data_IF_602440616484
#
_entry.id   IF_602440616484
#
_cell.length_a   1.000
_cell.length_b   1.000
_cell.length_c   1.000
_cell.angle_alpha   90.00
_cell.angle_beta   90.00
_cell.angle_gamma   90.00
#
_symmetry.space_group_name_H-M   'P 1'
#
loop_
_entity.id
_entity.type
_entity.pdbx_description
1 polymer ?
#
# COMPACT_ATOMS: atom_id res chain seq x y z
N UNK A 1 16.53 -34.01 -8.75
CA UNK A 1 14.90 -33.82 -9.54
C UNK A 1 15.20 -32.40 -8.55
N UNK A 2 15.15 -31.23 -9.31
CA UNK A 2 15.28 -29.94 -8.52
C UNK A 2 13.69 -29.72 -8.92
N UNK A 3 13.46 -29.22 -7.31
CA UNK A 3 12.07 -28.63 -6.98
C UNK A 3 11.96 -27.07 -7.13
N UNK A 4 10.89 -26.54 -7.76
CA UNK A 4 10.84 -25.54 -7.50
C UNK A 4 11.33 -24.56 -6.28
N UNK A 5 11.31 -25.33 -5.29
CA UNK A 5 11.60 -24.48 -4.04
C UNK A 5 13.00 -24.79 -3.75
N UNK A 6 14.05 -24.70 -4.42
CA UNK A 6 15.16 -25.64 -4.43
C UNK A 6 16.32 -24.29 -2.87
N UNK A 7 15.89 -23.05 -3.83
CA UNK A 7 16.15 -21.29 -3.77
C UNK A 7 15.76 -20.79 -2.32
N UNK A 8 14.34 -21.73 -1.70
CA UNK A 8 13.78 -21.14 -1.00
C UNK A 8 14.16 -21.34 0.72
N UNK A 9 15.61 -20.89 0.85
CA UNK A 9 16.13 -21.57 2.28
C UNK A 9 16.34 -19.75 3.11
N UNK A 10 16.67 -19.94 4.29
CA UNK A 10 16.68 -19.30 5.16
C UNK A 10 18.04 -18.37 4.49
N UNK A 11 19.12 -18.88 4.06
CA UNK A 11 20.47 -18.27 3.71
C UNK A 11 20.23 -17.41 1.92
N UNK A 12 19.48 -17.80 1.05
CA UNK A 12 19.18 -17.15 0.21
C UNK A 12 18.13 -15.93 0.97
N UNK A 13 17.37 -15.84 1.47
CA UNK A 13 16.79 -14.68 2.17
C UNK A 13 17.60 -13.57 2.92
N UNK A 14 18.46 -14.12 3.86
CA UNK A 14 19.11 -13.11 4.25
C UNK A 14 20.21 -12.82 3.44
N UNK A 15 20.53 -13.59 2.46
CA UNK A 15 21.84 -12.71 1.25
C UNK A 15 20.51 -11.62 0.55
N UNK A 16 20.04 -11.95 -0.13
CA UNK A 16 19.11 -11.53 -0.96
C UNK A 16 18.19 -10.05 -0.39
N UNK A 17 17.47 -10.66 0.64
CA UNK A 17 16.79 -9.37 1.42
C UNK A 17 17.27 -8.69 2.97
N UNK A 18 17.99 -9.42 3.74
CA UNK A 18 18.05 -8.70 4.70
C UNK A 18 19.97 -8.20 4.38
N UNK A 19 20.38 -8.76 4.02
CA UNK A 19 22.29 -8.12 3.75
C UNK A 19 21.76 -7.31 2.61
N UNK A 20 20.69 -7.42 1.53
CA UNK A 20 21.07 -6.93 0.42
C UNK A 20 22.27 -6.73 -0.50
N UNK A 21 22.89 -8.30 -0.59
CA UNK A 21 23.84 -8.03 -1.47
C UNK A 21 23.65 -9.47 -2.93
N UNK A 22 24.51 -9.27 -3.81
CA UNK A 22 24.26 -9.47 -5.27
C UNK A 22 24.71 -11.63 -5.00
N UNK A 23 24.20 -12.09 -6.08
CA UNK A 23 24.23 -13.53 -6.05
C UNK A 23 24.42 -13.72 -7.60
N UNK A 24 25.76 -14.57 -7.30
CA UNK A 24 26.27 -15.43 -8.71
C UNK A 24 25.70 -16.86 -8.25
N UNK A 25 24.65 -17.60 -9.35
CA UNK A 25 24.57 -19.05 -9.19
C UNK A 25 25.28 -19.74 -10.45
N UNK A 26 26.10 -20.59 -10.58
CA UNK A 26 26.48 -21.51 -11.21
C UNK A 26 26.87 -22.91 -11.06
N UNK A 27 27.04 -24.10 -11.72
CA UNK A 27 26.90 -23.84 -13.00
C UNK A 27 24.99 -23.69 -13.50
N UNK A 28 24.20 -23.27 -14.91
CA UNK A 28 23.28 -22.65 -14.79
C UNK A 28 22.53 -23.59 -14.67
N UNK A 29 21.24 -22.73 -14.27
CA UNK A 29 19.80 -23.30 -13.75
C UNK A 29 19.01 -22.83 -14.05
N UNK A 30 17.77 -23.37 -14.52
CA UNK A 30 16.43 -23.11 -15.32
C UNK A 30 15.82 -22.49 -14.65
N UNK A 31 15.06 -21.35 -15.36
CA UNK A 31 14.38 -20.36 -14.98
C UNK A 31 13.27 -20.09 -13.99
N UNK A 32 12.74 -21.32 -14.28
CA UNK A 32 11.90 -21.64 -13.25
C UNK A 32 12.21 -21.56 -11.63
N UNK A 33 13.64 -22.63 -11.52
CA UNK A 33 14.08 -22.42 -10.32
C UNK A 33 14.22 -21.49 -9.75
N UNK A 34 15.08 -20.78 -10.87
CA UNK A 34 15.54 -18.99 -10.10
C UNK A 34 14.74 -18.33 -9.77
N UNK A 35 13.43 -18.53 -10.73
CA UNK A 35 12.17 -17.61 -10.34
C UNK A 35 11.33 -17.35 -9.05
N UNK A 36 12.01 -18.62 -8.14
CA UNK A 36 11.61 -18.67 -6.55
C UNK A 36 12.19 -17.12 -5.64
N UNK A 37 13.51 -17.31 -6.04
CA UNK A 37 14.35 -16.16 -5.92
C UNK A 37 13.62 -14.67 -5.98
N UNK A 38 12.28 -14.10 -7.18
CA UNK A 38 11.85 -13.20 -7.26
C UNK A 38 10.98 -12.80 -6.03
N UNK A 39 10.66 -13.70 -4.76
CA UNK A 39 9.76 -13.52 -3.46
C UNK A 39 10.80 -12.73 -2.50
N UNK A 40 12.15 -12.86 -2.40
CA UNK A 40 13.20 -12.53 -2.18
C UNK A 40 13.58 -10.50 -2.46
N UNK A 41 13.23 -10.44 -3.90
CA UNK A 41 12.99 -9.07 -4.11
C UNK A 41 12.12 -8.53 -4.08
N UNK A 42 11.28 -8.11 -2.88
CA UNK A 42 10.29 -6.97 -2.73
C UNK A 42 11.20 -5.80 -2.38
N UNK A 43 9.75 -4.40 -3.00
CA UNK A 43 10.18 -3.47 -2.67
C UNK A 43 11.27 -2.78 -4.07
N UNK A 44 11.50 -4.20 -5.04
CA UNK A 44 12.59 -3.75 -6.01
C UNK A 44 11.45 -4.25 -7.52
N UNK A 45 11.61 -3.10 -9.07
CA UNK A 45 11.14 -3.86 -10.03
C UNK A 45 12.08 -4.88 -10.53
N UNK A 46 11.35 -5.71 -11.04
CA UNK A 46 12.21 -7.40 -11.69
C UNK A 46 12.26 -7.08 -12.91
N UNK A 47 13.53 -6.89 -13.20
CA UNK A 47 14.46 -7.02 -14.60
C UNK A 47 14.99 -8.36 -15.18
N UNK A 48 14.35 -8.92 -15.73
CA UNK A 48 15.13 -10.09 -16.75
C UNK A 48 16.29 -9.51 -17.72
N UNK A 49 17.55 -9.62 -17.80
CA UNK A 49 18.38 -9.82 -18.75
C UNK A 49 18.77 -10.55 -19.67
N UNK A 50 18.68 -11.43 -20.70
CA UNK A 50 19.82 -12.29 -21.03
C UNK A 50 21.06 -11.25 -22.07
N UNK A 51 21.86 -12.30 -21.79
CA UNK A 51 23.33 -11.65 -22.58
C UNK A 51 23.35 -12.65 -23.62
N UNK A 52 23.51 -13.36 -24.08
CA UNK A 52 22.77 -13.77 -25.60
C UNK A 52 21.75 -12.62 -26.48
N UNK A 53 21.06 -12.12 -25.97
CA UNK A 53 20.43 -11.27 -26.72
C UNK A 53 20.69 -9.65 -26.84
N UNK A 54 21.75 -9.14 -25.42
CA UNK A 54 21.99 -8.12 -25.18
C UNK A 54 23.34 -7.89 -24.92
N UNK A 55 23.54 -7.10 -26.15
CA UNK A 55 25.26 -7.25 -26.02
C UNK A 55 25.90 -6.19 -25.33
N UNK A 56 25.06 -4.77 -24.62
CA UNK A 56 25.67 -3.72 -23.97
C UNK A 56 24.61 -3.79 -22.60
N UNK A 57 24.37 -5.45 -21.93
CA UNK A 57 23.93 -5.30 -20.59
C UNK A 57 24.78 -4.53 -19.50
N UNK A 58 26.10 -4.64 -19.08
CA UNK A 58 26.72 -3.25 -18.01
C UNK A 58 26.17 -1.97 -18.42
N UNK A 59 26.13 -1.61 -19.68
CA UNK A 59 25.51 0.15 -19.84
C UNK A 59 24.52 0.27 -19.86
N UNK A 60 23.36 -0.86 -19.86
CA UNK A 60 21.92 -0.63 -19.68
C UNK A 60 21.54 -0.67 -18.17
N UNK A 61 22.56 -1.23 -17.22
CA UNK A 61 22.45 -1.50 -15.55
C UNK A 61 23.09 0.15 -15.13
N UNK A 62 24.16 0.08 -15.89
CA UNK A 62 24.72 1.76 -15.15
C UNK A 62 23.86 2.54 -15.46
N UNK A 63 23.50 2.69 -16.62
CA UNK A 63 22.47 3.63 -16.73
C UNK A 63 20.97 4.00 -15.83
N UNK A 64 20.47 2.72 -15.40
CA UNK A 64 19.39 2.41 -14.76
C UNK A 64 19.83 2.68 -13.45
N UNK A 65 20.96 2.19 -13.11
CA UNK A 65 20.99 2.25 -11.83
C UNK A 65 21.66 3.58 -11.02
N UNK A 66 21.80 4.66 -11.84
CA UNK A 66 21.92 6.10 -11.65
C UNK A 66 20.75 6.82 -11.89
N UNK A 67 19.92 6.45 -12.70
CA UNK A 67 18.36 7.37 -12.38
C UNK A 67 17.82 7.17 -11.41
N UNK A 68 17.05 8.45 -11.06
CA UNK A 68 15.98 8.61 -10.06
C UNK A 68 15.03 8.37 -9.83
N UNK A 69 15.06 6.74 -10.36
CA UNK A 69 13.78 6.29 -10.28
C UNK A 69 12.77 6.04 -8.66
N UNK A 70 12.08 6.27 -8.69
CA UNK A 70 10.96 6.26 -7.59
C UNK A 70 11.13 4.54 -7.30
N UNK A 71 11.57 3.61 -7.49
CA UNK A 71 11.76 2.24 -7.12
C UNK A 71 12.91 1.64 -8.05
N UNK A 72 14.03 1.24 -6.54
CA UNK A 72 14.74 0.74 -7.19
C UNK A 72 14.77 -1.01 -8.06
N UNK A 73 15.60 -0.91 -9.23
CA UNK A 73 15.68 -2.13 -10.17
C UNK A 73 16.67 -3.19 -9.55
N UNK A 74 15.67 -4.87 -9.50
CA UNK A 74 16.74 -5.87 -9.23
C UNK A 74 16.55 -6.82 -10.82
N UNK A 75 17.81 -7.40 -11.32
CA UNK A 75 18.28 -7.64 -12.66
C UNK A 75 18.52 -9.13 -11.93
N UNK A 76 17.89 -10.06 -12.93
CA UNK A 76 17.94 -11.30 -13.53
C UNK A 76 18.94 -11.29 -14.98
N UNK A 77 20.31 -11.02 -14.51
CA UNK A 77 20.95 -11.72 -15.63
C UNK A 77 21.64 -13.24 -16.21
N UNK A 78 21.13 -13.68 -17.34
CA UNK A 78 20.72 -14.84 -17.46
C UNK A 78 21.74 -15.28 -19.01
N UNK A 79 22.94 -15.96 -18.91
CA UNK A 79 23.37 -16.63 -19.45
C UNK A 79 25.04 -15.41 -19.49
N UNK A 80 25.41 -14.38 -18.75
CA UNK A 80 26.47 -13.72 -18.86
C UNK A 80 27.99 -14.39 -19.11
N UNK A 81 28.84 -14.21 -19.81
CA UNK A 81 30.00 -14.38 -19.93
C UNK A 81 30.90 -13.62 -18.68
N UNK A 82 32.17 -14.52 -18.57
CA UNK A 82 32.85 -14.41 -17.67
C UNK A 82 33.48 -12.34 -17.45
N UNK A 83 33.48 -12.46 -18.41
CA UNK A 83 33.85 -10.65 -18.61
C UNK A 83 32.76 -9.66 -18.01
N UNK A 84 31.55 -10.30 -18.49
CA UNK A 84 30.88 -9.10 -18.39
C UNK A 84 30.14 -9.58 -16.49
N UNK A 85 30.74 -10.36 -16.02
CA UNK A 85 30.19 -10.64 -14.74
C UNK A 85 31.25 -9.71 -13.88
N UNK A 86 32.34 -10.01 -14.20
CA UNK A 86 33.98 -8.90 -13.75
C UNK A 86 34.06 -7.95 -13.95
N UNK A 87 32.68 -7.33 -15.20
CA UNK A 87 32.48 -5.85 -15.06
C UNK A 87 31.40 -5.56 -14.47
N UNK A 88 30.28 -6.62 -13.95
CA UNK A 88 29.08 -6.46 -12.97
C UNK A 88 29.52 -6.25 -11.24
N UNK A 89 31.03 -7.11 -11.15
CA UNK A 89 30.92 -7.44 -9.52
C UNK A 89 31.93 -5.81 -9.15
N UNK A 90 32.37 -5.17 -10.36
CA UNK A 90 33.07 -3.78 -10.02
C UNK A 90 31.95 -2.57 -10.19
N UNK A 91 30.93 -3.15 -10.38
CA UNK A 91 29.63 -1.86 -10.21
C UNK A 91 28.84 -1.59 -8.74
N UNK A 92 29.09 -0.47 -8.67
CA UNK A 92 28.70 0.35 -7.07
C UNK A 92 27.38 0.23 -6.81
N UNK A 93 26.50 -0.02 -7.96
CA UNK A 93 25.45 0.58 -7.20
C UNK A 93 24.06 -0.56 -8.37
N UNK A 94 24.91 -1.54 -8.29
CA UNK A 94 23.81 -3.00 -8.87
C UNK A 94 23.18 -3.79 -8.19
N UNK A 95 22.30 -4.49 -8.13
CA UNK A 95 21.26 -5.46 -7.40
C UNK A 95 21.06 -6.52 -8.51
N UNK A 96 21.27 -7.61 -7.98
CA UNK A 96 21.23 -8.61 -8.73
C UNK A 96 21.56 -10.16 -8.62
N UNK A 97 20.71 -10.83 -9.30
CA UNK A 97 21.10 -12.67 -9.44
C UNK A 97 21.77 -12.88 -10.76
N UNK A 98 22.36 -13.29 -11.16
CA UNK A 98 23.51 -13.74 -12.01
C UNK A 98 23.46 -15.33 -12.12
N UNK A 99 22.72 -15.49 -13.46
CA UNK A 99 22.81 -17.40 -13.78
C UNK A 99 23.56 -17.58 -14.82
N UNK A 100 24.94 -18.32 -14.60
CA UNK A 100 26.11 -18.79 -15.53
C UNK A 100 26.31 -19.64 -15.85
N UNK A 101 26.98 -20.37 -17.02
CA UNK A 101 27.43 -21.58 -17.18
C UNK A 101 28.74 -21.71 -17.25
N UNK A 102 29.49 -20.43 -17.08
CA UNK A 102 31.05 -20.20 -17.04
C UNK A 102 31.48 -20.63 -15.54
N UNK A 103 32.44 -21.16 -15.12
CA UNK A 103 33.25 -21.40 -13.98
C UNK A 103 33.73 -19.96 -13.00
N UNK A 104 32.70 -19.74 -12.49
CA UNK A 104 33.59 -18.22 -11.65
C UNK A 104 33.97 -17.81 -10.13
N UNK A 105 34.29 -19.21 -9.77
CA UNK A 105 34.66 -19.27 -8.53
C UNK A 105 35.98 -18.64 -8.26
N UNK A 106 36.91 -18.17 -9.23
CA UNK A 106 37.91 -17.47 -8.74
C UNK A 106 37.59 -15.74 -9.46
N UNK A 107 36.13 -15.24 -9.60
CA UNK A 107 35.90 -14.22 -9.08
C UNK A 107 35.55 -14.11 -7.85
N UNK A 108 35.18 -14.89 -7.01
CA UNK A 108 34.80 -14.84 -5.48
C UNK A 108 35.49 -13.60 -4.59
N UNK A 109 36.07 -12.44 -4.74
CA UNK A 109 36.92 -11.73 -3.99
C UNK A 109 36.53 -11.18 -3.01
N UNK A 110 35.19 -10.20 -3.68
CA UNK A 110 34.13 -9.79 -2.37
C UNK A 110 33.54 -10.33 -1.63
N UNK A 111 32.85 -8.91 -0.68
CA UNK A 111 31.87 -9.58 -0.37
C UNK A 111 29.91 -9.36 -0.24
N UNK A 112 30.25 -7.93 -1.65
CA UNK A 112 28.88 -7.60 -2.57
C UNK A 112 28.11 -9.00 -3.03
N UNK A 113 29.20 -9.64 -3.93
CA UNK A 113 28.65 -10.85 -4.75
C UNK A 113 29.16 -12.33 -4.14
N UNK A 114 27.16 -12.91 -4.05
CA UNK A 114 28.05 -14.28 -3.18
C UNK A 114 27.81 -15.25 -4.02
N UNK A 115 28.10 -15.79 -4.32
CA UNK A 115 28.77 -17.15 -5.31
C UNK A 115 28.53 -18.52 -4.53
N UNK A 116 27.27 -18.73 -5.30
CA UNK A 116 26.48 -20.40 -4.94
C UNK A 116 27.10 -21.41 -6.30
N UNK A 117 27.80 -22.28 -5.83
CA UNK A 117 27.87 -23.51 -6.56
C UNK A 117 26.41 -24.21 -6.75
N UNK A 118 25.87 -24.63 -7.74
CA UNK A 118 24.44 -25.40 -7.40
C UNK A 118 24.87 -26.79 -7.32
N UNK A 119 25.74 -27.54 -7.98
CA UNK A 119 26.69 -28.70 -8.57
C UNK A 119 26.98 -29.17 -7.04
N UNK A 120 27.60 -28.64 -6.15
CA UNK A 120 27.81 -28.82 -5.10
C UNK A 120 27.25 -28.43 -3.76
N UNK A 121 26.07 -27.65 -4.24
CA UNK A 121 25.30 -26.71 -3.31
C UNK A 121 25.73 -26.07 -1.86
N UNK A 122 26.70 -25.49 -2.70
CA UNK A 122 27.87 -24.74 -1.76
C UNK A 122 28.05 -23.38 -1.63
N UNK A 123 28.01 -22.57 -0.99
CA UNK A 123 28.45 -20.94 -0.96
C UNK A 123 30.18 -21.06 -0.85
N UNK A 124 30.45 -20.23 -2.20
CA UNK A 124 32.09 -20.39 -2.09
C UNK A 124 32.77 -19.42 -1.55
N UNK A 125 32.26 -17.76 -1.02
CA UNK A 125 32.63 -16.97 -0.64
C UNK A 125 31.70 -16.24 0.53
N UNK A 126 30.63 -16.94 1.19
CA UNK A 126 29.72 -17.11 2.07
C UNK A 126 29.43 -18.31 2.88
N UNK A 127 29.74 -17.92 4.12
CA UNK A 127 29.83 -19.48 5.74
C UNK A 127 28.61 -19.12 6.01
N UNK A 128 27.71 -19.78 6.04
CA UNK A 128 26.24 -19.77 6.39
C UNK A 128 26.39 -19.85 7.97
N UNK A 129 27.43 -20.77 8.33
CA UNK A 129 27.45 -21.83 9.73
C UNK A 129 27.72 -20.56 10.63
N UNK A 130 28.49 -19.09 10.07
CA UNK A 130 28.86 -17.90 11.01
C UNK A 130 27.78 -16.95 10.98
N UNK A 131 27.01 -17.43 10.47
CA UNK A 131 26.00 -16.30 10.16
C UNK A 131 24.33 -16.49 11.29
N UNK A 132 23.99 -16.14 12.07
CA UNK A 132 23.03 -15.02 12.84
C UNK A 132 21.51 -16.07 11.81
N UNK A 133 20.86 -16.51 11.36
CA UNK A 133 20.03 -17.14 10.97
C UNK A 133 18.85 -17.53 11.36
N UNK A 134 18.87 -16.93 12.66
CA UNK A 134 17.51 -17.52 13.54
C UNK A 134 16.46 -16.87 13.11
N UNK A 135 16.43 -15.18 12.48
CA UNK A 135 15.16 -14.72 12.24
C UNK A 135 14.59 -15.41 10.87
N UNK A 136 15.50 -15.62 9.98
CA UNK A 136 15.31 -16.06 8.62
C UNK A 136 14.83 -17.22 8.62
N UNK A 137 15.04 -18.38 9.72
CA UNK A 137 14.56 -19.88 9.95
C UNK A 137 13.02 -19.57 10.85
N UNK A 138 12.69 -18.77 11.22
CA UNK A 138 11.82 -18.28 12.08
C UNK A 138 10.37 -17.71 10.99
N UNK A 139 10.93 -16.93 10.22
CA UNK A 139 10.02 -16.70 9.37
C UNK A 139 9.85 -17.46 7.82
N UNK A 140 10.84 -18.29 7.66
CA UNK A 140 10.47 -19.30 6.65
C UNK A 140 9.30 -20.61 7.28
N UNK A 141 9.51 -20.96 8.71
CA UNK A 141 8.78 -21.82 9.25
C UNK A 141 7.78 -20.89 9.99
N UNK A 142 7.46 -20.22 10.11
CA UNK A 142 6.50 -19.48 10.49
C UNK A 142 5.47 -19.40 8.92
N UNK A 143 5.72 -19.10 8.34
CA UNK A 143 5.16 -18.65 6.83
C UNK A 143 5.44 -19.75 5.93
N UNK A 144 5.26 -21.09 5.68
CA UNK A 144 5.62 -22.30 4.41
C UNK A 144 4.96 -21.83 3.21
N UNK A 145 4.29 -21.12 3.36
CA UNK A 145 3.81 -20.99 1.82
C UNK A 145 4.35 -19.66 1.25
N UNK A 146 4.51 -19.80 0.30
CA UNK A 146 5.35 -18.61 -0.65
C UNK A 146 4.36 -17.20 -0.62
N UNK A 147 3.05 -17.41 -0.96
CA UNK A 147 2.43 -15.61 -0.54
C UNK A 147 2.47 -15.62 0.84
N UNK A 148 2.67 -16.04 1.52
CA UNK A 148 2.75 -15.69 3.04
C UNK A 148 3.30 -15.16 3.69
N UNK A 149 4.70 -15.78 3.04
CA UNK A 149 5.58 -15.32 3.39
C UNK A 149 5.89 -13.67 2.19
N UNK A 150 5.81 -13.90 0.89
CA UNK A 150 5.63 -12.45 0.53
C UNK A 150 5.30 -11.55 1.33
N UNK A 151 3.92 -11.92 1.58
CA UNK A 151 2.98 -10.77 2.51
C UNK A 151 4.01 -10.12 3.86
N UNK A 152 4.51 -11.03 4.34
CA UNK A 152 5.26 -11.03 5.93
C UNK A 152 6.89 -9.98 5.57
N UNK A 153 7.15 -10.23 3.74
CA UNK A 153 8.41 -9.41 3.80
C UNK A 153 8.08 -7.97 3.32
N UNK A 154 6.23 -7.93 2.79
CA UNK A 154 6.07 -6.72 2.04
C UNK A 154 5.71 -6.19 3.28
N UNK A 155 5.35 -6.81 4.89
CA UNK A 155 5.31 -5.92 6.24
C UNK A 155 6.49 -5.49 6.36
N UNK A 156 7.44 -6.05 6.21
CA UNK A 156 8.58 -5.66 6.95
C UNK A 156 9.48 -4.28 6.14
N UNK A 157 9.19 -4.54 4.78
CA UNK A 157 9.18 -3.61 4.18
C UNK A 157 8.44 -2.26 4.13
N UNK A 158 7.33 -2.25 4.40
CA UNK A 158 6.21 -1.47 4.90
C UNK A 158 6.62 -0.80 6.10
N UNK A 159 7.50 -1.58 7.18
CA UNK A 159 7.86 -0.81 8.52
C UNK A 159 8.98 -0.07 8.14
N UNK A 160 10.01 -0.41 7.44
CA UNK A 160 11.04 0.24 7.17
C UNK A 160 10.97 1.47 6.22
N UNK A 161 9.99 1.72 6.00
CA UNK A 161 9.59 3.00 4.81
C UNK A 161 8.89 3.52 6.13
N UNK A 162 7.97 3.23 7.05
CA UNK A 162 7.63 4.29 7.92
C UNK A 162 8.70 4.75 9.02
N UNK A 163 9.73 4.02 9.34
CA UNK A 163 10.95 4.33 9.80
C UNK A 163 11.45 5.29 9.13
N UNK A 164 12.31 5.20 8.06
CA UNK A 164 12.53 6.22 7.03
C UNK A 164 11.68 7.20 7.05
N UNK A 165 10.61 7.36 6.73
CA UNK A 165 10.11 8.62 6.44
C UNK A 165 9.78 9.92 7.85
N UNK A 166 9.68 8.37 9.52
CA UNK A 166 9.69 9.04 10.40
C UNK A 166 11.09 9.79 10.71
N UNK A 167 11.85 8.96 10.26
CA UNK A 167 13.08 10.01 10.76
C UNK A 167 13.58 10.84 10.17
N UNK A 168 13.31 10.79 8.71
CA UNK A 168 13.45 12.08 7.76
C UNK A 168 12.42 13.76 8.47
N UNK A 169 11.26 13.20 8.76
CA UNK A 169 10.54 13.97 9.26
C UNK A 169 10.64 14.63 11.10
N UNK A 170 10.78 13.96 11.49
CA UNK A 170 10.91 14.41 13.25
C UNK A 170 12.41 14.19 13.63
N UNK A 171 13.27 13.24 13.01
CA UNK A 171 14.83 13.43 13.95
C UNK A 171 14.62 12.73 15.13
N UNK A 172 13.36 12.03 15.71
CA UNK A 172 13.57 11.84 16.87
C UNK A 172 12.84 9.91 16.69
N UNK A 173 14.10 9.26 17.09
CA UNK A 173 14.12 7.87 17.08
C UNK A 173 13.02 7.38 18.00
N UNK A 174 12.38 8.01 18.89
CA UNK A 174 11.77 7.64 20.28
C UNK A 174 10.37 6.68 20.17
N UNK A 175 9.79 6.87 18.33
CA UNK A 175 8.91 6.18 18.42
C UNK A 175 9.49 4.67 17.62
N UNK A 176 10.72 4.45 17.01
CA UNK A 176 10.98 3.22 16.33
C UNK A 176 10.49 1.95 17.45
N UNK A 177 10.19 1.95 18.67
CA UNK A 177 9.88 1.03 19.51
C UNK A 177 8.34 0.87 19.54
N UNK A 178 7.88 1.58 18.80
CA UNK A 178 6.18 1.39 18.73
C UNK A 178 5.90 0.98 17.24
N UNK A 179 7.20 1.35 16.50
CA UNK A 179 6.87 0.83 14.79
C UNK A 179 7.31 -0.54 14.70
N UNK A 180 8.13 -0.76 15.57
CA UNK A 180 8.41 -2.38 15.89
C UNK A 180 8.04 -3.62 16.78
N UNK A 181 7.02 -2.92 17.60
CA UNK A 181 6.40 -3.59 18.47
C UNK A 181 5.48 -4.44 18.03
N UNK A 182 5.22 -5.09 17.17
CA UNK A 182 4.91 -5.99 16.29
C UNK A 182 6.16 -7.22 15.86
N UNK A 183 7.18 -7.02 16.00
CA UNK A 183 7.90 -8.07 16.02
C UNK A 183 8.44 -8.03 17.64
N UNK A 184 9.25 -9.50 17.81
CA UNK A 184 9.91 -9.35 18.81
C UNK A 184 11.44 -8.89 19.02
N UNK A 185 11.92 -8.08 20.36
CA UNK A 185 12.96 -6.97 20.28
C UNK A 185 14.21 -7.93 19.90
N UNK A 186 14.31 -9.14 19.87
CA UNK A 186 15.61 -9.70 19.39
C UNK A 186 15.67 -10.25 17.89
N UNK A 187 14.55 -9.45 17.43
CA UNK A 187 14.82 -9.37 15.93
C UNK A 187 14.96 -7.66 14.96
N UNK A 188 14.60 -6.85 16.08
CA UNK A 188 14.87 -5.29 16.02
C UNK A 188 15.66 -5.22 15.12
N UNK A 189 17.28 -5.32 15.49
CA UNK A 189 17.95 -5.63 14.96
C UNK A 189 18.31 -5.51 12.91
N UNK A 190 17.56 -7.01 13.26
CA UNK A 190 17.55 -7.44 11.52
C UNK A 190 16.73 -6.32 10.89
N UNK A 191 15.78 -6.02 11.28
CA UNK A 191 14.70 -4.94 10.47
C UNK A 191 15.38 -3.68 10.40
N UNK A 192 15.98 -3.17 11.67
CA UNK A 192 16.59 -2.11 11.03
C UNK A 192 18.07 -1.72 10.50
N UNK A 193 18.78 -2.72 10.60
CA UNK A 193 19.80 -3.29 9.21
C UNK A 193 19.41 -2.93 7.80
N UNK A 194 18.64 -4.08 7.92
CA UNK A 194 17.69 -4.26 6.14
C UNK A 194 17.02 -2.45 6.42
N UNK A 195 16.53 -2.06 6.84
CA UNK A 195 16.02 -0.44 6.78
C UNK A 195 17.59 0.71 6.41
N UNK A 196 18.09 0.40 7.01
CA UNK A 196 19.44 1.17 6.87
C UNK A 196 20.46 0.49 5.38
N UNK A 197 20.18 -0.61 4.90
CA UNK A 197 20.78 -0.91 3.69
C UNK A 197 19.61 -0.90 3.08
N UNK A 198 18.27 -0.93 2.69
CA UNK A 198 17.80 -0.24 1.71
C UNK A 198 17.36 1.30 1.31
N UNK A 199 17.20 1.83 2.20
CA UNK A 199 17.46 3.31 2.01
C UNK A 199 18.72 4.01 2.06
N UNK A 200 19.62 3.32 2.20
CA UNK A 200 21.05 4.31 2.68
C UNK A 200 21.04 5.31 3.52
N UNK A 201 20.32 5.07 4.58
CA UNK A 201 20.53 5.90 5.90
C UNK A 201 20.89 5.55 6.84
N UNK A 202 21.37 5.96 8.07
CA UNK A 202 21.82 6.14 9.50
C UNK A 202 20.87 5.83 10.22
N UNK A 203 20.48 5.32 11.25
CA UNK A 203 19.44 4.67 11.93
C UNK A 203 20.22 5.45 13.53
N UNK A 204 19.89 6.48 13.77
CA UNK A 204 20.05 6.81 15.37
C UNK A 204 20.17 5.88 16.64
N UNK A 205 21.01 6.07 17.56
CA UNK A 205 20.81 5.23 18.77
C UNK A 205 19.54 5.53 19.23
N UNK A 206 18.91 4.77 20.29
CA UNK A 206 17.34 4.68 20.85
C UNK A 206 17.27 3.83 21.91
N UNK A 207 16.63 4.52 22.82
CA UNK A 207 16.61 3.81 24.10
C UNK A 207 15.58 2.34 23.82
N UNK A 208 16.16 0.90 24.07
CA UNK A 208 15.71 -0.01 23.73
C UNK A 208 14.58 0.29 25.40
N UNK A 209 13.42 0.00 25.71
CA UNK A 209 12.44 -0.06 26.36
C UNK A 209 12.81 -1.75 27.05
N UNK A 210 13.05 -1.80 28.16
CA UNK A 210 13.90 -3.13 28.81
C UNK A 210 12.89 -4.12 29.12
N UNK A 211 11.67 -3.64 28.89
CA UNK A 211 10.44 -4.08 28.54
C UNK A 211 9.37 -3.44 27.94
N UNK A 212 9.12 -3.37 26.51
CA UNK A 212 7.81 -3.10 26.25
C UNK A 212 7.27 -3.06 27.19
N UNK A 213 5.69 -2.50 27.26
CA UNK A 213 4.08 -3.21 27.83
C UNK A 213 4.28 -4.59 26.42
N UNK A 214 4.58 -5.57 27.09
CA UNK A 214 4.71 -7.25 25.91
C UNK A 214 3.21 -7.18 25.83
N UNK A 215 2.99 -7.64 24.98
CA UNK A 215 2.36 -8.61 24.88
C UNK A 215 3.03 -9.77 25.79
N UNK A 216 2.57 -10.69 27.12
CA UNK A 216 2.82 -11.23 27.55
C UNK A 216 3.13 -12.46 26.82
N UNK A 217 5.01 -13.03 27.36
CA UNK A 217 5.03 -14.03 26.61
C UNK A 217 3.90 -15.42 26.57
N UNK A 218 2.96 -15.36 27.22
CA UNK A 218 1.60 -16.63 27.33
C UNK A 218 0.65 -15.62 26.98
N UNK A 219 0.26 -14.42 26.45
CA UNK A 219 -0.59 -13.87 25.79
C UNK A 219 -0.88 -14.41 24.45
N UNK A 220 -1.33 -14.91 24.12
CA UNK A 220 -1.28 -15.65 22.58
C UNK A 220 -1.74 -13.87 22.27
N UNK A 221 -0.93 -13.62 20.93
CA UNK A 221 -1.67 -12.17 20.29
C UNK A 221 -3.19 -12.50 20.23
N UNK A 222 -3.94 -11.62 20.58
CA UNK A 222 -5.50 -11.65 20.92
C UNK A 222 -5.45 -11.73 19.54
N UNK A 223 -6.39 -12.90 19.36
CA UNK A 223 -6.91 -13.16 17.63
C UNK A 223 -7.78 -12.20 17.08
N UNK A 224 -7.24 -11.83 16.30
CA UNK A 224 -8.07 -10.75 15.64
C UNK A 224 -9.85 -11.43 15.69
N UNK A 225 -10.63 -10.85 16.47
CA UNK A 225 -11.85 -11.93 16.53
C UNK A 225 -12.33 -11.71 14.93
N UNK A 226 -12.39 -12.98 14.91
CA UNK A 226 -13.32 -12.77 13.20
C UNK A 226 -14.47 -12.24 13.46
N UNK A 227 -14.76 -11.02 13.39
CA UNK A 227 -16.22 -11.19 12.97
C UNK A 227 -17.03 -11.17 11.17
N UNK A 228 -16.42 -12.31 11.02
CA UNK A 228 -16.49 -12.52 9.43
C UNK A 228 -18.77 -13.19 9.22
N UNK A 229 -18.54 -13.58 10.23
CA UNK A 229 -20.33 -13.78 10.81
C UNK A 229 -21.00 -13.14 11.25
N UNK A 230 -20.97 -11.71 11.62
CA UNK A 230 -21.33 -10.61 11.65
C UNK A 230 -21.62 -9.98 10.30
N UNK A 231 -20.82 -9.62 9.65
CA UNK A 231 -20.21 -9.36 8.20
C UNK A 231 -21.38 -9.96 6.75
N UNK A 232 -21.30 -11.26 7.36
CA UNK A 232 -22.10 -12.16 6.57
C UNK A 232 -23.45 -12.22 7.29
N UNK A 233 -23.89 -12.14 8.16
CA UNK A 233 -25.63 -11.60 8.25
C UNK A 233 -25.99 -10.27 7.59
N UNK A 234 -25.07 -9.30 7.91
CA UNK A 234 -25.43 -8.00 6.73
C UNK A 234 -25.63 -8.36 5.62
N UNK A 235 -25.03 -8.81 4.97
CA UNK A 235 -24.83 -9.24 3.14
C UNK A 235 -25.97 -10.51 3.19
N UNK A 236 -26.42 -11.69 3.89
CA UNK A 236 -27.23 -11.96 3.53
C UNK A 236 -28.47 -11.78 3.75
N UNK A 237 -29.19 -11.42 4.34
CA UNK A 237 -30.57 -10.61 4.75
C UNK A 237 -31.38 -10.34 3.32
N UNK A 238 -30.26 -8.96 3.31
CA UNK A 238 -31.07 -7.90 1.96
C UNK A 238 -29.91 -7.44 1.55
N UNK A 239 -29.90 -7.48 -0.18
CA UNK A 239 -28.80 -7.48 -1.31
C UNK A 239 -28.59 -5.50 -1.07
N UNK A 240 -29.82 -4.98 -1.12
CA UNK A 240 -29.65 -3.55 -0.88
C UNK A 240 -28.93 -3.09 0.21
N UNK A 241 -29.92 -3.50 1.27
CA UNK A 241 -29.41 -3.45 2.62
C UNK A 241 -27.64 -3.31 2.79
N UNK A 242 -26.78 -4.50 2.37
CA UNK A 242 -25.41 -4.86 2.39
C UNK A 242 -24.82 -4.10 1.34
N UNK A 243 -25.31 -3.72 0.33
CA UNK A 243 -24.56 -2.76 -0.85
C UNK A 243 -24.65 -1.50 -0.41
N UNK A 244 -25.45 -0.61 0.31
CA UNK A 244 -24.96 0.65 1.17
C UNK A 244 -23.95 0.29 2.72
N UNK A 245 -24.81 -0.64 2.96
CA UNK A 245 -23.17 -0.62 4.07
C UNK A 245 -21.74 -0.56 3.68
N UNK A 246 -21.64 -1.56 2.15
CA UNK A 246 -20.71 -1.49 1.84
C UNK A 246 -19.60 -0.05 1.17
N UNK A 247 -20.76 1.03 1.29
CA UNK A 247 -20.53 2.18 0.52
C UNK A 247 -20.13 3.15 1.43
N UNK A 248 -20.74 2.83 2.77
CA UNK A 248 -20.43 3.76 3.99
C UNK A 248 -19.41 2.77 4.69
N UNK A 249 -18.80 1.78 4.65
CA UNK A 249 -17.64 1.71 5.57
C UNK A 249 -16.08 2.06 4.37
N UNK A 250 -16.43 2.42 2.99
CA UNK A 250 -15.64 2.81 2.46
C UNK A 250 -15.69 4.32 2.60
N UNK A 251 -16.89 5.55 2.86
CA UNK A 251 -16.07 6.50 2.83
C UNK A 251 -15.95 6.68 4.62
N UNK A 252 -16.51 5.67 5.11
CA UNK A 252 -15.90 6.05 6.92
C UNK A 252 -14.62 5.34 7.05
N UNK A 253 -13.87 4.73 6.22
CA UNK A 253 -12.89 4.43 6.08
C UNK A 253 -12.12 5.68 5.37
N UNK A 254 -12.54 6.28 4.33
CA UNK A 254 -11.87 7.42 3.50
C UNK A 254 -11.56 8.43 4.47
N UNK A 255 -13.08 8.98 5.73
CA UNK A 255 -12.73 9.82 6.34
C UNK A 255 -12.21 9.56 7.67
N UNK A 256 -12.21 8.32 8.33
CA UNK A 256 -11.84 8.24 9.87
C UNK A 256 -10.70 7.58 9.52
N UNK A 257 -10.24 6.61 8.91
CA UNK A 257 -9.10 5.60 8.77
C UNK A 257 -7.90 6.17 8.65
N UNK A 258 -6.53 6.38 8.80
CA UNK A 258 -5.50 6.57 8.11
C UNK A 258 -5.16 5.52 7.15
N UNK A 259 -5.12 5.75 5.77
CA UNK A 259 -4.56 4.48 5.13
C UNK A 259 -3.22 4.02 5.09
N UNK A 260 -2.62 4.51 5.80
CA UNK A 260 -1.05 3.62 6.54
C UNK A 260 -1.45 3.38 7.30
N UNK A 261 -2.28 2.84 8.04
CA UNK A 261 -2.92 1.38 8.69
C UNK A 261 -3.19 0.34 8.45
N UNK A 262 -3.84 0.56 7.14
CA UNK A 262 -4.49 -0.15 6.20
C UNK A 262 -3.92 -1.52 5.48
N UNK A 263 -3.92 -2.38 5.30
CA UNK A 263 -3.18 -3.71 4.58
C UNK A 263 -3.73 -3.55 3.04
N UNK A 264 -3.27 -3.75 2.16
CA UNK A 264 -3.79 -3.80 0.95
C UNK A 264 -5.16 -4.72 0.91
N UNK A 265 -5.41 -6.04 1.53
CA UNK A 265 -6.29 -6.62 1.26
C UNK A 265 -7.68 -6.05 1.71
N UNK A 266 -7.80 -5.30 3.27
CA UNK A 266 -8.55 -4.00 4.04
C UNK A 266 -8.50 -3.00 2.85
N UNK A 267 -8.13 -2.95 1.64
CA UNK A 267 -8.16 -1.72 0.86
C UNK A 267 -9.19 -2.24 -0.35
N UNK A 268 -9.38 -3.11 -0.53
CA UNK A 268 -9.94 -3.90 -1.72
C UNK A 268 -11.57 -4.92 -1.40
N UNK A 269 -11.16 -5.70 -0.01
CA UNK A 269 -12.19 -6.41 0.23
C UNK A 269 -12.65 -6.05 1.12
N UNK A 270 -14.15 -5.88 1.48
CA UNK A 270 -15.01 -4.91 2.40
C UNK A 270 -15.62 -5.39 3.24
N UNK A 271 -15.38 -7.06 3.34
CA UNK A 271 -15.37 -8.01 4.49
C UNK A 271 -14.46 -8.01 5.76
N UNK A 272 -12.49 -7.83 5.17
CA UNK A 272 -11.56 -7.71 5.36
C UNK A 272 -11.08 -6.15 6.72
N UNK A 273 -11.74 -5.43 5.61
CA UNK A 273 -11.99 -4.33 6.07
C UNK A 273 -13.01 -3.51 7.11
N UNK A 274 -14.29 -4.76 7.10
CA UNK A 274 -14.88 -4.68 8.21
C UNK A 274 -14.44 -5.49 9.62
N UNK A 275 -13.55 -6.29 9.23
CA UNK A 275 -12.76 -7.06 10.60
C UNK A 275 -12.00 -6.17 10.87
N UNK A 276 -11.21 -5.36 10.28
CA UNK A 276 -10.21 -4.41 10.82
C UNK A 276 -10.96 -3.28 11.48
N UNK A 277 -12.07 -2.62 10.88
CA UNK A 277 -12.81 -1.54 11.64
C UNK A 277 -13.54 -2.07 13.02
N UNK A 278 -14.01 -3.23 13.17
CA UNK A 278 -14.68 -4.08 14.13
C UNK A 278 -13.25 -4.34 15.36
N UNK A 279 -12.30 -4.42 15.33
CA UNK A 279 -10.69 -4.54 15.91
C UNK A 279 -10.54 -3.55 16.20
N UNK A 280 -10.39 -2.26 15.81
CA UNK A 280 -9.84 -1.13 15.82
C UNK A 280 -10.26 0.18 16.00
N UNK A 281 -11.82 0.11 15.74
CA UNK A 281 -12.02 1.16 15.33
C UNK A 281 -13.44 1.15 16.56
N UNK A 282 -14.22 -0.20 16.41
CA UNK A 282 -15.10 -0.49 16.33
C UNK A 282 -15.78 -1.39 17.81
N UNK A 283 -14.44 -1.29 18.44
CA UNK A 283 -14.02 -2.18 19.64
C UNK A 283 -15.33 -3.16 20.40
N UNK A 284 -16.33 -2.02 20.84
CA UNK A 284 -17.86 -1.90 21.12
C UNK A 284 -19.00 -2.55 20.41
N UNK A 285 -18.83 -2.75 19.06
CA UNK A 285 -19.76 -2.60 18.10
C UNK A 285 -19.77 -1.84 17.11
N UNK A 286 -20.88 -2.12 15.93
CA UNK A 286 -20.61 -0.67 14.88
C UNK A 286 -21.07 -0.02 15.39
N UNK A 287 -21.05 1.87 15.44
CA UNK A 287 -21.25 2.85 16.55
C UNK A 287 -22.54 3.18 16.01
N UNK A 288 -23.79 3.63 16.60
CA UNK A 288 -24.89 4.09 16.66
C UNK A 288 -25.03 5.53 15.39
N UNK A 289 -24.05 6.46 15.61
CA UNK A 289 -23.86 7.28 14.42
C UNK A 289 -24.00 6.84 12.81
N UNK A 290 -23.19 5.55 12.32
CA UNK A 290 -22.92 4.93 11.63
C UNK A 290 -24.17 4.34 11.24
N UNK A 291 -24.91 3.51 12.18
CA UNK A 291 -26.26 2.91 12.35
C UNK A 291 -26.93 4.11 11.52
N UNK A 292 -27.37 5.17 12.73
CA UNK A 292 -28.04 6.18 11.94
C UNK A 292 -27.64 6.69 10.58
N UNK A 293 -26.59 6.73 10.10
CA UNK A 293 -26.37 7.26 8.40
C UNK A 293 -26.60 6.18 7.62
N UNK A 294 -26.84 4.19 8.19
CA UNK A 294 -26.91 3.68 7.41
C UNK A 294 -28.35 3.29 6.90
N UNK A 295 -29.35 3.38 8.09
CA UNK A 295 -30.76 3.80 8.17
C UNK A 295 -30.97 4.93 6.97
N UNK A 296 -30.69 5.99 7.19
CA UNK A 296 -30.62 7.02 6.02
C UNK A 296 -30.31 6.81 4.78
N UNK A 297 -28.57 6.21 4.22
CA UNK A 297 -28.51 5.80 2.93
C UNK A 297 -29.16 4.56 2.48
N UNK A 298 -29.88 3.76 3.19
CA UNK A 298 -31.06 3.00 3.52
C UNK A 298 -32.06 3.79 2.30
N UNK A 299 -32.84 4.75 3.05
CA UNK A 299 -34.30 4.95 3.45
C UNK A 299 -34.02 6.35 2.23
N UNK A 300 -33.34 6.70 1.18
CA UNK A 300 -33.19 7.77 0.41
C UNK A 300 -33.62 6.79 -1.20
N UNK A 301 -33.90 5.64 -0.82
CA UNK A 301 -34.76 4.54 -2.07
C UNK A 301 -35.95 4.33 -1.36
N UNK A 302 -37.01 4.08 -2.48
CA UNK A 302 -38.44 3.13 -1.93
C UNK A 302 -37.98 1.90 -1.62
N UNK A 303 -37.79 1.34 -0.40
CA UNK A 303 -37.90 0.62 0.40
C UNK A 303 -39.55 0.25 0.66
N UNK A 304 -39.66 -0.88 0.74
CA UNK A 304 -40.75 -1.78 1.10
C UNK A 304 -40.98 -1.95 2.78
N UNK A 305 -41.93 -1.88 2.75
CA UNK A 305 -42.59 -2.08 4.30
C UNK A 305 -41.63 -3.21 4.71
N UNK A 306 -41.50 -4.72 3.65
CA UNK A 306 -40.78 -5.70 3.69
C UNK A 306 -39.29 -5.09 4.41
N UNK A 307 -38.65 -4.08 3.48
CA UNK A 307 -37.16 -3.98 3.16
C UNK A 307 -36.67 -3.33 4.33
N UNK A 308 -37.64 -2.38 5.32
CA UNK A 308 -37.72 -1.72 6.65
C UNK A 308 -37.80 -3.36 7.51
N UNK A 309 -38.73 -4.06 7.58
CA UNK A 309 -38.68 -4.92 8.27
C UNK A 309 -36.98 -6.05 8.23
N UNK A 310 -37.10 -6.36 7.23
CA UNK A 310 -35.37 -7.06 6.70
C UNK A 310 -34.13 -6.04 7.32
N UNK A 311 -34.21 -4.93 7.41
CA UNK A 311 -33.38 -4.13 8.34
C UNK A 311 -33.32 -4.07 9.85
N UNK A 312 -34.62 -4.38 10.08
CA UNK A 312 -34.71 -4.34 11.67
C UNK A 312 -34.33 -5.68 12.12
N UNK A 313 -34.92 -6.73 11.17
CA UNK A 313 -34.03 -8.05 11.43
C UNK A 313 -32.68 -8.20 11.54
N UNK A 314 -31.93 -7.54 10.43
CA UNK A 314 -30.32 -7.24 10.50
C UNK A 314 -30.26 -6.47 12.10
N UNK A 315 -30.40 -5.36 12.44
CA UNK A 315 -29.97 -5.13 13.32
C UNK A 315 -30.61 -5.75 14.91
N UNK A 316 -31.29 -6.26 14.90
CA UNK A 316 -31.52 -7.40 16.40
C UNK A 316 -30.63 -8.38 16.30
N UNK A 317 -29.93 -9.21 15.12
CA UNK A 317 -29.31 -10.26 14.82
C UNK A 317 -27.67 -9.71 15.16
N UNK A 318 -27.29 -8.40 15.53
CA UNK A 318 -26.33 -7.67 15.87
C UNK A 318 -26.29 -6.60 16.93
N UNK A 319 -27.44 -7.12 18.16
CA UNK A 319 -27.70 -6.16 19.00
C UNK A 319 -27.79 -4.87 18.95
N UNK A 320 -28.04 -4.54 17.71
CA UNK A 320 -27.83 -2.64 17.61
C UNK A 320 -28.86 -2.43 17.66
N UNK A 321 -29.46 -1.19 18.77
CA UNK A 321 -30.44 -0.60 18.88
C UNK A 321 -31.19 0.23 17.37
N UNK A 322 -32.26 -0.07 16.62
CA UNK A 322 -33.03 0.79 15.80
C UNK A 322 -32.96 2.08 16.46
N UNK A 323 -32.61 3.11 15.91
CA UNK A 323 -33.29 4.73 16.13
C UNK A 323 -34.06 5.35 15.15
N UNK A 324 -35.36 4.95 16.38
CA UNK A 324 -36.49 4.88 15.29
C UNK A 324 -35.80 6.27 14.97
N UNK A 325 -36.98 6.43 13.78
CA UNK A 325 -36.55 7.55 12.89
C UNK A 325 -37.61 8.51 13.62
N UNK A 326 -37.39 9.71 14.02
CA UNK A 326 -37.47 11.16 14.23
C UNK A 326 -37.81 11.57 12.99
N UNK A 327 -39.10 11.15 12.26
CA UNK A 327 -39.35 11.56 10.76
C UNK A 327 -39.93 12.98 11.64
N UNK A 328 -39.39 13.87 11.42
CA UNK A 328 -39.75 15.27 11.41
C UNK A 328 -41.00 15.63 10.62
N UNK A 329 -42.24 15.49 11.62
CA UNK A 329 -43.83 15.89 11.09
C UNK A 329 -43.76 17.41 10.67
N UNK A 330 -42.73 17.53 10.01
CA UNK A 330 -42.81 19.38 8.95
C UNK A 330 -42.83 19.36 8.05
N UNK A 331 -44.38 18.51 7.53
CA UNK A 331 -45.00 18.78 6.21
C UNK A 331 -46.30 19.65 6.43
N UNK A 332 -46.70 20.75 6.58
CA UNK A 332 -47.67 21.50 6.68
C UNK A 332 -48.68 22.38 8.24
N UNK A 333 -48.02 23.04 8.13
CA UNK A 333 -48.82 24.15 8.58
C UNK A 333 -48.34 25.23 9.46
N UNK A 334 -47.89 26.46 8.52
CA UNK A 334 -47.85 28.04 8.91
C UNK A 334 -49.38 28.18 9.58
N UNK A 335 -49.20 28.94 10.26
CA UNK A 335 -49.09 30.55 9.89
C UNK A 335 -48.34 31.26 11.64
N UNK A 336 -47.39 32.19 10.84
CA UNK A 336 -47.11 33.78 11.86
C UNK A 336 -47.20 33.99 13.23
N UNK A 337 -45.41 34.09 13.40
CA UNK A 337 -45.41 35.77 14.11
C UNK A 337 -44.09 35.74 14.85
N UNK A 338 -43.10 36.65 13.93
CA UNK A 338 -42.19 37.33 14.59
C UNK A 338 -41.32 37.15 15.18
N UNK A 339 -40.02 37.23 15.51
CA UNK A 339 -39.18 38.46 15.50
C UNK A 339 -37.73 37.72 15.81
N UNK A 340 -36.70 38.53 15.30
CA UNK A 340 -35.07 38.54 14.70
C UNK A 340 -34.24 38.09 15.81
N UNK A 341 -33.10 36.97 15.24
CA UNK A 341 -31.88 38.12 14.60
C UNK A 341 -30.68 36.93 14.26
N UNK A 342 -30.04 37.90 13.49
CA UNK A 342 -28.69 37.52 12.73
C UNK A 342 -27.82 35.91 13.43
N UNK A 343 -27.36 35.44 12.38
CA UNK A 343 -26.72 35.87 10.52
C UNK A 343 -26.37 34.62 10.22
N UNK A 344 -26.66 35.01 8.55
CA UNK A 344 -26.18 34.21 7.58
C UNK A 344 -25.04 33.29 7.11
N UNK A 345 -25.15 31.99 6.33
CA UNK A 345 -24.43 31.73 5.45
C UNK A 345 -25.26 31.28 4.19
N UNK A 346 -26.16 31.94 3.36
CA UNK A 346 -26.51 31.38 1.96
C UNK A 346 -25.49 31.46 1.04
N UNK A 347 -25.34 30.12 0.28
CA UNK A 347 -24.72 29.95 -1.10
C UNK A 347 -25.82 30.52 -1.91
N UNK A 348 -25.39 31.30 -2.79
CA UNK A 348 -26.52 31.36 -4.06
C UNK A 348 -25.74 30.75 -5.36
N UNK A 349 -26.17 30.01 -6.15
CA UNK A 349 -25.85 30.10 -7.58
C UNK A 349 -27.14 29.47 -8.14
N UNK A 350 -28.21 30.10 -8.63
CA UNK A 350 -28.69 30.83 -9.91
C UNK A 350 -29.84 31.55 -10.04
N UNK A 351 -29.49 32.80 -10.88
CA UNK A 351 -30.34 33.45 -11.31
C UNK A 351 -30.07 34.51 -12.22
N UNK A 352 -30.42 34.39 -13.65
CA UNK A 352 -29.65 35.15 -15.13
C UNK A 352 -30.54 36.13 -15.00
N UNK A 353 -30.61 37.69 -14.99
CA UNK A 353 -30.74 38.87 -15.58
C UNK A 353 -32.37 39.17 -15.91
N UNK A 354 -32.83 39.97 -15.15
CA UNK A 354 -32.91 41.36 -16.56
C UNK A 354 -33.36 42.77 -15.82
N UNK A 355 -32.80 43.71 -17.26
CA UNK A 355 -32.81 44.84 -17.58
C UNK A 355 -31.73 46.07 -16.53
N UNK A 356 -30.89 47.12 -16.96
CA UNK A 356 -30.97 48.27 -17.42
C UNK A 356 -30.76 49.82 -16.28
N UNK A 357 -30.63 50.19 -15.97
CA UNK A 357 -29.77 51.29 -16.59
C UNK A 357 -28.61 52.36 -15.84
N UNK A 358 -27.97 52.89 -16.56
CA UNK A 358 -27.25 53.83 -15.53
C UNK A 358 -26.21 54.88 -15.26
N UNK A 359 -25.06 54.87 -15.41
CA UNK A 359 -24.34 56.28 -15.13
C UNK A 359 -22.48 55.84 -14.65
N UNK A 360 -21.79 56.31 -15.14
CA UNK A 360 -20.49 56.97 -15.32
C UNK A 360 -19.37 56.75 -13.82
N UNK A 361 -18.16 56.59 -14.19
CA UNK A 361 -17.10 57.57 -14.35
C UNK A 361 -16.30 57.14 -13.40
N UNK A 362 -14.47 55.99 -13.43
CA UNK A 362 -13.43 56.45 -13.74
C UNK A 362 -12.38 56.95 -12.30
N UNK A 363 -11.04 57.35 -11.69
CA UNK A 363 -10.69 55.42 -12.32
C UNK A 363 -9.19 54.76 -11.46
N UNK A 364 -8.74 53.54 -11.90
CA UNK A 364 -7.49 53.21 -11.21
C UNK A 364 -6.48 53.77 -10.26
N UNK A 365 -5.24 53.08 -9.86
CA UNK A 365 -4.57 52.00 -10.57
C UNK A 365 -4.01 50.34 -9.59
N UNK A 366 -4.39 49.18 -10.27
CA UNK A 366 -3.24 48.61 -10.26
C UNK A 366 -2.48 48.65 -9.39
N UNK A 367 -2.62 46.95 -8.87
CA UNK A 367 -1.35 45.95 -8.94
C UNK A 367 -1.58 44.81 -9.38
N UNK A 368 -1.14 44.34 -10.10
CA UNK A 368 -0.91 43.19 -11.19
C UNK A 368 -0.76 41.93 -10.29
N UNK A 369 -1.51 40.89 -10.10
CA UNK A 369 -1.40 39.55 -9.97
C UNK A 369 -1.88 38.56 -11.46
N UNK A 370 -0.85 37.90 -11.61
CA UNK A 370 -1.19 36.72 -13.02
C UNK A 370 -2.32 35.78 -12.71
N UNK A 371 -3.53 36.15 -13.37
CA UNK A 371 -4.65 35.02 -13.36
C UNK A 371 -3.99 34.01 -14.08
N UNK A 372 -4.28 32.90 -13.18
CA UNK A 372 -4.62 31.67 -13.94
C UNK A 372 -5.75 31.42 -14.39
N UNK A 373 -5.99 31.22 -15.79
CA UNK A 373 -7.05 30.82 -16.62
C UNK A 373 -7.76 29.54 -15.54
N UNK A 374 -9.03 30.59 -15.03
CA UNK A 374 -10.07 29.79 -15.13
C UNK A 374 -10.40 28.99 -16.22
N UNK A 375 -9.89 27.16 -16.37
CA UNK A 375 -10.86 26.55 -17.77
C UNK A 375 -12.17 26.65 -17.83
N UNK A 376 -12.74 26.91 -17.93
CA UNK A 376 -14.50 26.82 -17.86
C UNK A 376 -14.47 25.25 -18.40
N UNK A 377 -15.35 24.68 -16.65
CA UNK A 377 -16.03 23.39 -16.88
C UNK A 377 -17.11 23.13 -17.29
N UNK A 378 -16.48 23.00 -18.93
CA UNK A 378 -17.57 22.28 -19.70
C UNK A 378 -18.12 20.25 -19.19
N UNK A 379 -19.53 20.77 -18.96
CA UNK A 379 -20.02 19.53 -18.06
C UNK A 379 -19.60 17.61 -19.02
N UNK A 380 -19.04 17.50 -17.92
CA UNK A 380 -18.86 15.54 -18.95
C UNK A 380 -19.86 15.16 -19.25
N UNK A 381 -19.53 14.54 -20.49
CA UNK A 381 -21.05 13.53 -21.18
C UNK A 381 -21.13 12.18 -20.53
N UNK A 382 -22.80 12.08 -20.20
CA UNK A 382 -22.59 10.55 -19.29
C UNK A 382 -22.07 9.42 -20.31
N UNK A 383 -21.57 8.39 -20.03
CA UNK A 383 -20.83 7.47 -20.03
C UNK A 383 -21.86 6.13 -21.30
N UNK A 384 -23.12 6.70 -21.28
CA UNK A 384 -23.78 5.54 -21.64
C UNK A 384 -24.32 6.21 -23.07
N UNK A 385 -23.48 7.67 -23.38
CA UNK A 385 -23.27 8.43 -25.36
C UNK A 385 -21.96 8.22 -25.33
N UNK A 386 -21.10 6.69 -24.95
CA UNK A 386 -19.79 6.57 -25.55
C UNK A 386 -19.38 7.39 -25.97
N UNK A 387 -20.42 7.86 -27.65
CA UNK A 387 -19.14 8.58 -28.48
C UNK A 387 -19.14 9.86 -28.47
N UNK A 388 -20.09 10.82 -27.94
CA UNK A 388 -19.88 11.34 -27.33
C UNK A 388 -18.55 11.88 -26.06
N UNK A 389 -18.74 11.00 -25.15
CA UNK A 389 -17.91 10.80 -24.53
C UNK A 389 -16.10 10.80 -24.69
N UNK A 390 -15.99 9.87 -25.75
CA UNK A 390 -14.99 9.97 -26.56
C UNK A 390 -14.50 10.88 -27.21
N UNK A 391 -14.79 11.89 -27.48
CA UNK A 391 -15.11 12.88 -28.24
C UNK A 391 -14.31 14.15 -27.54
N UNK A 392 -15.45 13.97 -26.21
CA UNK A 392 -14.83 15.12 -25.17
C UNK A 392 -13.16 14.52 -24.33
N UNK A 393 -12.89 12.99 -24.03
CA UNK A 393 -11.95 13.06 -23.87
C UNK A 393 -10.73 13.48 -24.56
N UNK A 394 -10.69 13.20 -26.10
CA UNK A 394 -9.38 13.30 -26.87
C UNK A 394 -9.50 14.55 -27.17
N UNK A 395 -10.68 15.33 -26.81
CA UNK A 395 -10.45 17.00 -27.23
C UNK A 395 -9.96 17.72 -26.15
N UNK A 396 -10.08 17.02 -24.42
CA UNK A 396 -9.26 17.15 -23.01
C UNK A 396 -7.63 17.07 -23.39
N UNK A 397 -7.74 15.87 -23.50
CA UNK A 397 -6.02 15.47 -23.63
C UNK A 397 -5.27 16.30 -24.93
N UNK A 398 -5.31 16.92 -26.24
CA UNK A 398 -5.46 17.90 -26.81
C UNK A 398 -5.15 19.26 -26.40
N UNK A 399 -5.97 19.73 -25.69
CA UNK A 399 -6.48 21.08 -24.27
C UNK A 399 -4.80 21.23 -23.64
N UNK A 400 -4.27 19.61 -22.93
CA UNK A 400 -3.62 19.41 -22.30
C UNK A 400 -1.79 19.12 -22.78
N UNK A 401 -2.02 18.82 -23.94
CA UNK A 401 -1.17 18.80 -24.76
C UNK A 401 -0.37 20.37 -25.21
N UNK A 402 -1.24 20.82 -26.16
CA UNK A 402 -1.21 21.97 -26.21
C UNK A 402 -1.13 23.25 -25.21
N UNK A 403 -1.06 22.90 -23.90
CA UNK A 403 -0.65 23.58 -22.62
C UNK A 403 0.94 23.18 -22.20
N UNK A 404 1.30 22.11 -22.52
CA UNK A 404 2.88 21.72 -22.06
C UNK A 404 3.65 22.19 -23.91
N UNK A 405 3.34 22.52 -24.60
CA UNK A 405 4.55 23.72 -25.65
C UNK A 405 4.04 24.77 -25.33
#
# INVERSE_FOLDING_TARGET
MDTEYDFFTPEFLNILFFQQKNLVIFPYVDLKHLRSLQVFAVGHDVVDLDSAAIHNLNEIIEFEASSYSQQPTFYFVLNPKTEEIEKLINSTKVRCVVNTREIVESLANGTRFVFYNKKSKTFVNYEPEKQDLSFEKHLIRSYPDKQLLLDEMIRIKSIATKIYLQLNENSNPDNLPKLLRDYNQIYWDKILDFTRLYYDIEIPNFDRPKQLPGRDANSEPEEEKDFSNEYEIIMKVNRKIGQKFIQLIHNYRFDKVNPANLEVPQLFYPKMLYNYLRNHHWEKGIPQEFVSKWIRATADFSLTEDDHMEFQMVLNKLDLPYPLPQFDAERGSEPATVSSSHFKRENPIQAIRKEEEGHKTVPSPVKKVKQIKQIESVPIPPIGNFREFRGWVLKKLDELENISK
#
